data_IF_145650814666
#
_entry.id   IF_145650814666
#
_cell.length_a   1.000
_cell.length_b   1.000
_cell.length_c   1.000
_cell.angle_alpha   90.00
_cell.angle_beta   90.00
_cell.angle_gamma   90.00
#
_symmetry.space_group_name_H-M   'P 1'
#
loop_
_entity.id
_entity.type
_entity.pdbx_description
1 polymer ?
#
# COMPACT_ATOMS: atom_id res chain seq x y z
N UNK A 1 3.78 14.24 2.84
CA UNK A 1 1.99 13.69 2.57
C UNK A 1 1.39 13.45 1.59
N UNK A 2 1.25 12.47 1.19
CA UNK A 2 -0.41 11.75 0.30
C UNK A 2 -1.99 11.83 0.99
N UNK A 3 -2.67 12.52 0.60
CA UNK A 3 -3.79 12.74 1.26
C UNK A 3 -4.86 11.70 0.21
N UNK A 4 -4.18 10.06 0.43
CA UNK A 4 -4.82 9.11 -0.27
C UNK A 4 -4.38 8.91 -1.86
N UNK A 5 -3.28 8.16 -1.72
CA UNK A 5 -2.54 7.64 -3.09
C UNK A 5 -3.64 6.43 -3.15
N UNK A 6 -4.68 6.57 -4.27
CA UNK A 6 -4.85 5.79 -4.99
C UNK A 6 -4.48 5.77 -6.41
N UNK A 7 -3.08 5.52 -6.83
CA UNK A 7 -2.11 6.08 -8.32
C UNK A 7 -3.27 5.46 -9.65
N UNK A 8 -4.67 5.14 -9.00
CA UNK A 8 -5.24 4.43 -10.36
C UNK A 8 -6.41 4.89 -10.54
N UNK A 9 -7.02 5.84 -11.34
CA UNK A 9 -8.20 6.20 -11.78
C UNK A 9 -8.04 5.59 -13.56
N UNK A 10 -8.41 4.64 -13.81
CA UNK A 10 -8.81 4.25 -15.17
C UNK A 10 -9.93 5.76 -15.68
N UNK A 11 -9.47 6.38 -17.03
CA UNK A 11 -10.09 6.52 -18.01
C UNK A 11 -11.48 6.41 -17.93
N UNK A 12 -12.89 7.25 -18.32
CA UNK A 12 -14.17 6.94 -17.99
C UNK A 12 -14.39 5.70 -19.07
N UNK A 13 -14.34 4.42 -18.83
CA UNK A 13 -14.64 3.20 -19.62
C UNK A 13 -13.52 2.04 -19.33
N UNK A 14 -12.59 2.32 -18.07
CA UNK A 14 -11.33 0.84 -18.04
C UNK A 14 -11.67 0.58 -16.66
N UNK A 15 -12.55 0.21 -16.10
CA UNK A 15 -12.16 -0.26 -14.63
C UNK A 15 -11.10 -1.27 -14.32
N UNK A 16 -9.78 -0.69 -14.58
CA UNK A 16 -8.49 -1.91 -14.70
C UNK A 16 -8.22 -2.41 -12.99
N UNK A 17 -9.00 -2.23 -12.09
CA UNK A 17 -8.51 -2.97 -10.80
C UNK A 17 -9.19 -3.86 -9.87
N UNK A 18 -10.23 -4.17 -10.57
CA UNK A 18 -10.96 -5.05 -9.99
C UNK A 18 -12.18 -6.14 -11.10
N UNK A 19 -11.78 -7.03 -11.36
CA UNK A 19 -12.76 -8.09 -12.11
C UNK A 19 -14.13 -8.00 -12.26
N UNK A 20 -15.04 -7.05 -12.69
CA UNK A 20 -16.56 -6.95 -12.44
C UNK A 20 -16.80 -8.42 -12.51
N UNK A 21 -17.82 -8.78 -12.23
CA UNK A 21 -18.63 -10.25 -11.91
C UNK A 21 -18.76 -10.84 -13.52
N UNK A 22 -18.13 -11.70 -13.99
CA UNK A 22 -18.39 -11.94 -15.52
C UNK A 22 -17.41 -11.78 -16.15
N UNK A 23 -16.05 -10.85 -16.30
CA UNK A 23 -14.79 -10.34 -16.98
C UNK A 23 -14.44 -11.60 -16.92
N UNK A 24 -14.04 -12.47 -18.60
CA UNK A 24 -13.16 -13.32 -18.34
C UNK A 24 -11.83 -12.85 -18.14
N UNK A 25 -10.69 -14.38 -17.01
CA UNK A 25 -9.50 -13.52 -16.98
C UNK A 25 -8.44 -13.69 -18.37
N UNK A 26 -8.07 -12.25 -18.83
CA UNK A 26 -7.53 -12.40 -19.47
C UNK A 26 -5.62 -13.07 -19.46
N UNK A 27 -5.63 -14.02 -20.36
CA UNK A 27 -3.90 -14.98 -19.96
C UNK A 27 -3.21 -13.75 -20.63
N UNK A 28 -2.05 -14.04 -19.60
CA UNK A 28 -1.39 -12.97 -19.72
C UNK A 28 0.11 -13.99 -21.43
N UNK A 29 0.43 -13.30 -21.62
CA UNK A 29 1.35 -13.87 -22.23
C UNK A 29 2.38 -14.92 -22.30
N UNK A 30 2.38 -15.79 -23.03
CA UNK A 30 3.49 -17.15 -22.74
C UNK A 30 4.85 -16.58 -22.11
N UNK A 31 5.52 -15.40 -22.58
CA UNK A 31 6.88 -15.18 -21.78
C UNK A 31 6.36 -15.03 -20.44
N UNK A 32 5.30 -15.11 -19.70
CA UNK A 32 4.93 -15.53 -18.14
C UNK A 32 5.02 -16.55 -17.52
N UNK A 33 5.23 -17.57 -18.63
CA UNK A 33 4.81 -18.68 -18.50
C UNK A 33 6.40 -19.20 -17.87
N UNK A 34 7.42 -18.23 -19.11
CA UNK A 34 8.85 -18.49 -18.96
C UNK A 34 9.44 -17.94 -17.96
N UNK A 35 9.19 -16.47 -17.68
CA UNK A 35 9.27 -16.27 -16.64
C UNK A 35 9.30 -16.84 -15.38
N UNK A 36 8.10 -17.60 -15.15
CA UNK A 36 7.80 -18.72 -13.85
C UNK A 36 8.58 -19.81 -14.14
N UNK A 37 8.95 -20.42 -15.18
CA UNK A 37 9.57 -21.31 -14.77
C UNK A 37 11.30 -21.03 -14.65
N UNK A 38 11.79 -19.79 -14.53
CA UNK A 38 13.14 -19.48 -14.59
C UNK A 38 12.84 -18.52 -13.21
N UNK A 39 11.68 -18.64 -12.48
CA UNK A 39 12.25 -18.62 -11.00
C UNK A 39 11.63 -19.88 -10.33
N UNK A 40 10.88 -20.77 -10.69
CA UNK A 40 10.43 -21.78 -9.68
C UNK A 40 11.28 -22.34 -9.15
N UNK A 41 11.93 -22.67 -8.45
CA UNK A 41 12.82 -24.03 -7.26
C UNK A 41 11.93 -24.64 -6.71
N UNK A 42 12.43 -26.05 -6.40
CA UNK A 42 11.66 -27.17 -5.68
C UNK A 42 11.31 -26.53 -4.40
N UNK A 43 12.13 -26.50 -3.95
CA UNK A 43 12.53 -25.48 -2.70
C UNK A 43 11.44 -24.44 -1.82
N UNK A 44 10.66 -23.87 -3.05
CA UNK A 44 9.52 -23.46 -3.15
C UNK A 44 8.43 -23.56 -2.36
N UNK A 45 8.24 -25.15 -2.73
CA UNK A 45 7.45 -26.05 -2.58
C UNK A 45 7.03 -26.10 -0.98
N UNK A 46 8.09 -26.62 -0.04
CA UNK A 46 8.63 -26.26 1.19
C UNK A 46 8.01 -24.90 1.59
N UNK A 47 8.61 -23.79 1.13
CA UNK A 47 8.10 -22.43 1.90
C UNK A 47 6.16 -22.24 1.49
N UNK A 48 5.98 -22.47 0.39
CA UNK A 48 4.09 -22.53 0.44
C UNK A 48 3.74 -23.59 1.37
N UNK A 49 3.72 -24.69 2.00
CA UNK A 49 3.37 -25.12 2.83
C UNK A 49 3.69 -24.45 4.07
N UNK A 50 4.61 -23.91 4.45
CA UNK A 50 4.83 -23.45 5.69
C UNK A 50 4.08 -22.03 5.64
N UNK A 51 4.18 -21.21 4.80
CA UNK A 51 3.53 -19.93 4.71
C UNK A 51 1.82 -20.15 4.54
N UNK A 52 1.35 -21.40 4.09
CA UNK A 52 -0.22 -21.70 4.40
C UNK A 52 0.06 -22.24 5.88
N UNK A 53 0.45 -22.53 6.52
CA UNK A 53 0.71 -22.96 8.02
C UNK A 53 0.47 -21.66 8.88
N UNK A 54 1.50 -20.59 8.91
CA UNK A 54 1.77 -19.38 9.26
C UNK A 54 0.52 -18.99 9.14
N UNK A 55 -0.42 -18.25 8.03
CA UNK A 55 -1.58 -18.01 7.09
C UNK A 55 -2.62 -18.42 8.03
N UNK A 56 -2.73 -19.72 8.26
CA UNK A 56 -3.79 -20.22 9.04
C UNK A 56 -3.89 -19.48 10.67
N UNK A 57 -2.93 -19.28 11.26
CA UNK A 57 -2.66 -18.91 12.33
C UNK A 57 -2.73 -17.28 12.56
N UNK A 58 -2.27 -16.92 11.60
CA UNK A 58 -2.57 -15.58 11.20
C UNK A 58 -3.72 -14.36 10.64
N UNK A 59 -4.60 -15.66 10.25
CA UNK A 59 -5.48 -15.26 9.51
C UNK A 59 -7.17 -15.24 11.04
N UNK A 60 -6.43 -16.60 12.13
CA UNK A 60 -6.90 -16.46 13.24
C UNK A 60 -7.11 -15.71 14.19
N UNK A 61 -5.57 -14.76 14.39
CA UNK A 61 -5.29 -13.85 14.80
C UNK A 61 -6.10 -12.39 14.56
N UNK A 62 -6.18 -12.27 13.38
CA UNK A 62 -6.59 -10.80 12.66
C UNK A 62 -8.42 -10.99 13.12
N UNK A 63 -8.69 -12.19 12.75
CA UNK A 63 -10.30 -12.63 13.33
C UNK A 63 -10.95 -11.82 14.60
N UNK A 64 -9.45 -12.53 15.76
CA UNK A 64 -10.01 -12.71 16.95
C UNK A 64 -9.63 -11.22 17.24
N UNK A 65 -8.89 -10.40 16.58
CA UNK A 65 -8.17 -9.28 17.45
C UNK A 65 -8.73 -7.80 16.63
N UNK A 66 -8.82 -8.20 15.41
CA UNK A 66 -9.97 -7.09 14.29
C UNK A 66 -8.91 -5.75 14.93
N UNK A 67 -9.53 -4.82 14.80
CA UNK A 67 -8.93 -3.32 15.11
C UNK A 67 -8.35 -3.43 15.82
N UNK A 68 -8.00 -4.08 16.83
CA UNK A 68 -6.96 -3.52 18.50
C UNK A 68 -5.65 -4.17 17.51
N UNK A 69 -5.27 -5.19 16.69
CA UNK A 69 -4.05 -5.49 15.87
C UNK A 69 -3.39 -3.94 15.39
N UNK A 70 -4.06 -3.32 15.26
CA UNK A 70 -3.23 -1.83 14.52
C UNK A 70 -2.64 -1.24 15.50
N UNK A 71 -1.45 -0.92 15.88
CA UNK A 71 -0.67 -0.12 16.01
C UNK A 71 -1.51 1.60 16.27
N UNK A 72 -1.32 2.07 17.39
CA UNK A 72 -2.07 2.98 17.58
C UNK A 72 -0.85 3.46 18.54
N UNK A 73 -0.32 5.14 18.16
CA UNK A 73 0.46 6.34 18.71
C UNK A 73 0.16 7.34 19.12
N UNK A 74 0.75 8.13 19.94
CA UNK A 74 -0.26 9.32 20.17
C UNK A 74 1.29 10.26 19.48
N UNK A 75 0.81 11.68 18.76
CA UNK A 75 2.15 12.20 18.74
C UNK A 75 2.58 12.70 19.71
N UNK A 76 2.69 12.65 20.78
CA UNK A 76 3.56 12.98 21.92
C UNK A 76 4.56 12.02 22.30
N UNK A 77 3.85 10.46 22.09
CA UNK A 77 5.48 9.29 22.02
C UNK A 77 6.13 9.50 21.08
N UNK A 78 5.86 9.73 20.09
CA UNK A 78 6.69 9.63 18.77
C UNK A 78 7.83 10.74 18.49
N UNK A 79 6.68 12.23 19.28
CA UNK A 79 8.03 13.54 19.48
C UNK A 79 8.65 13.79 20.53
N UNK A 80 8.58 12.86 21.29
CA UNK A 80 9.35 12.33 22.82
C UNK A 80 10.07 11.25 22.48
N UNK A 81 10.36 10.54 21.52
CA UNK A 81 10.89 9.53 21.59
C UNK A 81 10.73 8.28 22.66
N UNK A 82 9.13 8.54 23.03
CA UNK A 82 9.10 7.16 24.12
C UNK A 82 7.86 6.17 23.55
N UNK A 83 8.44 5.74 22.07
CA UNK A 83 7.68 4.54 21.55
C UNK A 83 9.02 3.62 21.90
N UNK A 84 7.93 2.74 22.18
CA UNK A 84 9.05 1.31 22.84
C UNK A 84 9.37 0.51 22.41
N UNK A 85 10.54 -0.21 22.03
CA UNK A 85 10.97 -1.01 21.38
C UNK A 85 9.93 -1.90 21.01
N UNK A 86 9.18 -2.65 21.95
CA UNK A 86 7.50 -3.60 21.42
C UNK A 86 6.66 -3.33 21.29
N UNK A 87 6.43 -2.00 20.92
CA UNK A 87 5.38 -0.80 19.86
C UNK A 87 6.21 -0.85 18.45
N UNK A 88 7.34 -0.83 18.54
CA UNK A 88 8.45 -0.82 16.93
C UNK A 88 8.08 -2.10 16.71
N UNK A 89 8.35 -3.08 17.22
CA UNK A 89 8.58 -4.35 16.84
C UNK A 89 7.05 -5.03 16.15
N UNK A 90 6.21 -4.65 16.83
CA UNK A 90 4.69 -5.29 16.71
C UNK A 90 4.29 -3.94 15.27
N UNK A 91 4.48 -2.65 15.16
CA UNK A 91 4.67 -2.33 14.16
C UNK A 91 5.06 -2.82 13.11
N UNK A 92 6.30 -3.22 12.97
CA UNK A 92 7.33 -3.64 12.16
C UNK A 92 6.30 -4.86 11.48
N UNK A 93 6.13 -5.78 12.05
CA UNK A 93 5.71 -6.92 12.19
C UNK A 93 3.64 -6.78 11.43
N UNK A 94 2.75 -5.56 11.79
CA UNK A 94 1.28 -5.12 11.15
C UNK A 94 1.85 -4.72 10.02
N UNK A 95 2.85 -3.28 10.00
CA UNK A 95 3.33 -2.73 8.78
C UNK A 95 1.57 -1.48 8.77
N UNK A 96 1.29 -0.96 9.62
CA UNK A 96 0.13 -0.16 9.46
C UNK A 96 0.30 0.95 11.10
N UNK A 97 -0.15 1.94 11.28
CA UNK A 97 0.10 2.74 12.63
C UNK A 97 -1.05 3.79 12.20
N UNK A 98 -1.73 4.15 13.04
CA UNK A 98 -2.27 5.32 13.60
C UNK A 98 -1.75 6.21 14.25
N UNK A 99 -1.18 7.40 13.93
CA UNK A 99 -0.48 8.28 14.63
C UNK A 99 -1.58 8.97 15.30
N UNK A 100 -2.35 9.23 16.18
CA UNK A 100 -3.31 10.49 16.55
C UNK A 100 -2.57 11.69 17.49
N UNK A 101 -3.43 12.97 17.02
CA UNK A 101 -2.82 14.49 17.90
C UNK A 101 -1.60 14.71 17.22
N UNK A 102 -1.20 14.51 16.45
CA UNK A 102 0.06 14.99 14.98
C UNK A 102 -0.80 16.85 14.54
N UNK A 103 -2.17 16.49 14.63
CA UNK A 103 -2.92 18.03 13.77
C UNK A 103 -3.42 18.45 14.94
N UNK A 104 -3.93 19.63 15.38
CA UNK A 104 -4.97 19.77 15.77
C UNK A 104 -6.48 19.80 15.53
N UNK A 105 -7.45 19.38 16.47
CA UNK A 105 -8.47 19.27 15.11
C UNK A 105 -9.39 20.13 14.78
N UNK A 106 -9.16 21.52 15.69
CA UNK A 106 -9.36 22.50 14.79
C UNK A 106 -8.79 23.56 13.39
N UNK A 107 -7.69 22.96 13.49
CA UNK A 107 -6.57 23.17 12.23
C UNK A 107 -7.15 22.09 10.59
N UNK A 108 -7.12 20.85 11.52
CA UNK A 108 -7.56 20.05 10.25
C UNK A 108 -9.07 20.18 9.47
N UNK A 109 -9.54 20.60 10.38
CA UNK A 109 -10.88 21.32 10.38
C UNK A 109 -11.17 22.39 9.41
N UNK A 110 -10.08 23.52 9.42
CA UNK A 110 -9.70 24.56 8.83
C UNK A 110 -9.49 24.07 7.71
N UNK A 111 -8.60 23.22 7.07
CA UNK A 111 -8.01 23.20 6.32
C UNK A 111 -8.87 21.93 5.27
N UNK A 112 -9.94 21.61 5.63
CA UNK A 112 -11.14 20.62 4.95
C UNK A 112 -11.94 21.73 4.37
N UNK A 113 -12.43 22.79 5.54
CA UNK A 113 -13.04 24.06 4.91
C UNK A 113 -11.90 24.96 3.57
N UNK A 114 -11.20 25.08 3.96
CA UNK A 114 -10.33 25.94 2.74
C UNK A 114 -10.38 25.22 1.37
N UNK A 115 -10.04 24.13 1.70
CA UNK A 115 -10.00 23.02 0.35
C UNK A 115 -11.58 22.93 -0.03
N UNK A 116 -12.62 22.89 0.41
CA UNK A 116 -14.17 23.07 -0.36
C UNK A 116 -14.47 24.84 -0.78
N UNK A 117 -13.54 25.72 -0.07
CA UNK A 117 -14.02 26.97 -0.64
C UNK A 117 -13.28 27.51 -1.92
N UNK A 118 -11.33 26.28 -1.70
CA UNK A 118 -11.29 26.75 -3.22
C UNK A 118 -11.49 25.79 -4.31
N UNK A 119 -12.17 25.01 -3.89
CA UNK A 119 -13.03 24.12 -4.69
C UNK A 119 -14.23 25.22 -5.83
N UNK A 120 -14.98 25.47 -4.91
CA UNK A 120 -16.00 26.13 -4.91
C UNK A 120 -15.76 27.60 -5.58
N UNK A 121 -14.69 28.37 -5.51
CA UNK A 121 -13.98 29.30 -5.93
C UNK A 121 -13.67 29.40 -7.55
N UNK A 122 -13.14 28.21 -7.82
CA UNK A 122 -12.52 27.46 -8.75
C UNK A 122 -13.74 26.40 -9.71
N UNK A 123 -14.37 26.25 -9.59
CA UNK A 123 -15.48 25.10 -9.90
C UNK A 123 -15.23 24.74 -11.03
N UNK A 124 -14.75 25.12 -12.14
CA UNK A 124 -15.02 25.25 -13.59
C UNK A 124 -13.39 24.67 -14.14
N UNK A 125 -12.67 24.99 -13.24
CA UNK A 125 -11.45 24.10 -13.23
C UNK A 125 -10.64 22.42 -12.05
N UNK A 126 -11.91 22.56 -11.31
CA UNK A 126 -11.69 21.32 -10.99
C UNK A 126 -12.29 20.27 -11.24
N UNK A 127 -10.95 18.99 -11.26
CA UNK A 127 -11.72 17.82 -11.89
C UNK A 127 -11.20 17.02 -11.14
N UNK A 128 -12.26 15.54 -11.00
CA UNK A 128 -12.39 14.78 -10.39
C UNK A 128 -13.21 13.53 -10.24
N UNK A 129 -13.54 12.75 -9.40
CA UNK A 129 -14.39 11.63 -9.54
C UNK A 129 -15.27 11.51 -8.44
N UNK A 130 -16.14 11.46 -8.43
CA UNK A 130 -16.90 11.05 -9.70
C UNK A 130 -18.03 12.44 -9.97
N UNK A 131 -18.27 11.95 -11.25
CA UNK A 131 -18.28 13.73 -12.69
C UNK A 131 -19.76 14.06 -11.59
N UNK A 132 -20.02 15.02 -11.45
CA UNK A 132 -20.98 15.89 -11.22
C UNK A 132 -21.12 15.90 -9.63
N UNK A 133 -20.39 15.19 -8.58
CA UNK A 133 -20.57 15.06 -7.56
C UNK A 133 -18.78 14.69 -6.84
N UNK A 134 -17.90 15.54 -7.48
CA UNK A 134 -16.62 15.20 -7.15
C UNK A 134 -16.17 15.30 -5.52
N UNK A 135 -15.56 13.58 -5.00
CA UNK A 135 -15.35 13.41 -3.81
C UNK A 135 -13.62 13.25 -3.75
N UNK A 136 -13.45 12.79 -4.73
CA UNK A 136 -11.62 12.67 -5.34
C UNK A 136 -11.60 13.93 -6.18
N UNK A 137 -10.86 15.03 -5.23
CA UNK A 137 -10.16 15.92 -6.20
C UNK A 137 -9.15 15.80 -6.78
N UNK A 138 -8.73 16.32 -7.82
CA UNK A 138 -7.68 16.08 -8.87
C UNK A 138 -6.87 17.42 -8.62
N UNK A 139 -6.47 17.79 -7.26
CA UNK A 139 -6.13 19.16 -6.88
C UNK A 139 -4.68 18.63 -6.04
N UNK A 140 -3.75 19.21 -6.22
CA UNK A 140 -2.41 18.81 -5.73
C UNK A 140 -1.58 20.08 -4.90
N UNK A 141 -1.49 21.54 -5.06
CA UNK A 141 -0.79 22.14 -4.49
C UNK A 141 -2.25 23.46 -3.98
N UNK A 142 -2.80 22.97 -3.06
CA UNK A 142 -4.08 24.13 -2.29
C UNK A 142 -3.21 24.47 -1.02
N UNK A 143 -3.28 25.67 -0.84
CA UNK A 143 -2.54 26.23 0.46
C UNK A 143 -3.07 25.42 1.72
N UNK A 144 -4.01 24.94 1.47
CA UNK A 144 -4.35 23.93 2.83
C UNK A 144 -3.25 22.70 2.41
N UNK A 145 -3.38 21.66 1.30
CA UNK A 145 -2.04 20.99 1.38
C UNK A 145 -0.73 21.02 1.26
N UNK A 146 -0.48 22.51 1.07
CA UNK A 146 0.51 22.70 1.06
C UNK A 146 1.56 23.20 2.58
N UNK A 147 0.42 23.54 3.36
CA UNK A 147 0.26 23.79 5.08
C UNK A 147 0.35 22.28 5.28
N UNK A 148 -0.58 21.54 5.42
CA UNK A 148 -0.15 20.29 5.99
C UNK A 148 0.93 19.22 5.91
N UNK A 149 1.26 19.41 4.84
CA UNK A 149 2.82 18.92 4.51
C UNK A 149 3.58 19.19 4.75
N UNK A 150 3.81 20.51 5.68
CA UNK A 150 5.17 21.02 5.89
C UNK A 150 4.84 21.40 7.53
N UNK A 151 3.34 20.86 7.81
CA UNK A 151 2.86 20.74 9.04
C UNK A 151 4.72 19.94 10.05
N UNK A 152 3.83 20.66 11.41
CA UNK A 152 5.37 20.00 12.28
C UNK A 152 5.33 18.31 12.86
N UNK A 153 3.86 18.33 13.18
CA UNK A 153 3.60 17.07 13.35
C UNK A 153 3.13 15.96 12.78
N UNK A 154 3.14 16.55 11.30
CA UNK A 154 3.14 15.39 9.92
C UNK A 154 4.85 15.18 9.48
N UNK A 155 5.88 16.12 9.45
CA UNK A 155 7.33 15.94 9.25
C UNK A 155 7.52 15.03 10.65
N UNK A 156 7.25 15.64 11.85
CA UNK A 156 7.96 14.38 13.03
C UNK A 156 7.73 12.89 12.27
N UNK A 157 6.62 12.88 11.84
CA UNK A 157 5.68 11.69 12.28
C UNK A 157 6.48 10.78 11.13
N UNK A 158 6.45 11.56 9.60
CA UNK A 158 7.28 10.94 8.24
C UNK A 158 8.85 10.64 8.90
N UNK A 159 9.48 11.77 9.54
CA UNK A 159 10.67 11.41 10.14
C UNK A 159 10.83 9.82 11.04
N UNK A 160 10.06 9.97 11.85
CA UNK A 160 10.26 8.33 12.96
C UNK A 160 9.88 7.24 11.83
N UNK A 161 8.52 7.19 10.93
CA UNK A 161 8.45 6.36 9.98
C UNK A 161 9.59 6.01 9.66
N UNK A 162 10.05 6.34 8.78
CA UNK A 162 11.12 6.67 8.00
C UNK A 162 12.77 6.09 8.82
N UNK A 163 12.75 6.51 10.12
CA UNK A 163 13.58 5.76 10.62
C UNK A 163 13.85 3.93 11.46
N UNK A 164 12.31 3.78 10.87
CA UNK A 164 11.98 2.11 11.15
C UNK A 164 12.85 1.30 9.82
N UNK A 165 13.18 1.95 8.69
CA UNK A 165 13.57 1.43 7.79
C UNK A 165 15.08 1.47 7.62
N UNK A 166 15.99 0.73 7.32
CA UNK A 166 17.64 0.44 7.02
C UNK A 166 17.74 0.46 5.77
N UNK A 167 19.29 0.51 5.18
CA UNK A 167 20.01 0.61 3.83
C UNK A 167 21.37 0.67 4.50
N UNK A 168 22.03 -0.44 3.54
CA UNK A 168 23.42 -0.58 2.96
C UNK A 168 24.29 0.52 2.48
N UNK A 169 22.88 1.37 1.60
CA UNK A 169 23.39 1.96 0.17
C UNK A 169 23.30 3.47 0.87
N UNK A 170 23.79 4.16 2.27
CA UNK A 170 23.44 5.70 2.74
C UNK A 170 23.70 6.80 1.95
N UNK A 171 24.43 6.72 0.83
CA UNK A 171 25.00 7.39 -0.02
C UNK A 171 23.89 7.62 -1.28
N UNK A 172 23.33 6.77 -1.64
CA UNK A 172 22.34 6.93 -2.22
C UNK A 172 20.58 7.00 -1.90
N UNK A 173 20.57 6.38 -0.57
CA UNK A 173 19.04 7.30 -0.25
C UNK A 173 19.74 7.44 0.87
N UNK A 174 18.98 8.78 1.63
CA UNK A 174 18.39 9.44 2.82
C UNK A 174 17.27 8.67 3.44
N UNK A 175 17.20 8.04 4.68
CA UNK A 175 15.87 7.51 5.12
C UNK A 175 15.68 8.59 6.75
N UNK A 176 15.71 9.77 6.78
CA UNK A 176 15.43 10.69 7.57
C UNK A 176 15.25 12.39 6.98
N UNK A 177 15.10 12.21 5.68
CA UNK A 177 14.66 13.24 4.77
C UNK A 177 13.42 13.05 3.84
N UNK A 178 12.12 13.53 4.61
CA UNK A 178 11.24 13.21 3.91
C UNK A 178 10.78 14.52 2.99
N UNK A 179 10.40 13.67 1.78
CA UNK A 179 10.16 14.91 0.68
C UNK A 179 8.93 14.58 0.11
N UNK A 180 8.41 15.61 -0.59
CA UNK A 180 6.66 16.17 -0.60
C UNK A 180 6.51 15.54 -1.65
N UNK A 181 5.51 14.42 -1.60
CA UNK A 181 4.81 14.08 -3.12
C UNK A 181 3.56 14.25 -3.14
N UNK A 182 3.40 15.43 -3.63
CA UNK A 182 1.99 15.76 -4.13
C UNK A 182 1.18 14.70 -4.92
N UNK A 183 0.18 15.11 -4.22
CA UNK A 183 -1.08 13.98 -4.46
C UNK A 183 -2.54 14.24 -4.07
N UNK A 184 -3.61 13.81 -4.56
CA UNK A 184 -4.92 14.14 -4.87
C UNK A 184 -5.41 14.47 -3.18
N UNK A 185 -6.84 14.39 -2.57
CA UNK A 185 -7.18 14.63 -1.74
C UNK A 185 -8.70 14.16 -1.83
N UNK A 186 -9.41 13.33 -0.51
CA UNK A 186 -10.51 12.61 -0.76
C UNK A 186 -11.80 13.49 0.03
N UNK A 187 -12.81 14.17 0.08
CA UNK A 187 -13.32 14.06 1.18
C UNK A 187 -15.09 13.55 0.62
N UNK A 188 -15.38 12.26 1.50
CA UNK A 188 -16.35 11.65 0.63
C UNK A 188 -17.50 11.81 1.78
N UNK A 189 -18.92 11.86 0.68
CA UNK A 189 -20.26 12.13 1.51
C UNK A 189 -20.23 10.81 2.07
N UNK A 190 -21.47 10.77 3.02
CA UNK A 190 -21.74 9.37 3.16
C UNK A 190 -23.35 9.03 2.50
N UNK A 191 -23.09 7.25 2.36
CA UNK A 191 -23.37 6.99 1.78
C UNK A 191 -23.00 6.67 0.49
N UNK A 192 -21.94 7.19 -0.04
CA UNK A 192 -21.75 7.04 -1.22
C UNK A 192 -20.84 5.84 -1.44
N UNK A 193 -21.50 5.06 -2.71
CA UNK A 193 -20.64 3.43 -3.06
C UNK A 193 -19.84 3.50 -4.56
N UNK A 194 -19.99 4.90 -5.19
CA UNK A 194 -19.45 5.09 -6.21
C UNK A 194 -17.72 4.32 -6.21
N UNK A 195 -17.05 4.64 -5.30
CA UNK A 195 -15.66 4.54 -4.97
C UNK A 195 -15.36 3.70 -4.12
N UNK A 196 -15.47 2.25 -4.88
CA UNK A 196 -14.99 1.12 -4.13
C UNK A 196 -14.30 -0.06 -4.49
N UNK A 197 -12.86 0.38 -4.22
CA UNK A 197 -11.37 -0.64 -5.00
C UNK A 197 -11.30 -1.65 -4.04
N UNK A 198 -11.14 -3.03 -4.92
CA UNK A 198 -10.85 -4.34 -4.11
C UNK A 198 -9.63 -3.71 -3.57
N UNK A 199 -9.33 -5.20 -2.79
CA UNK A 199 -8.24 -5.28 -1.97
C UNK A 199 -6.95 -5.45 -3.03
N UNK A 200 -5.68 -4.55 -3.04
CA UNK A 200 -5.14 -4.39 -4.24
C UNK A 200 -3.09 -3.77 -3.48
N UNK A 201 -2.11 -3.87 -3.97
CA UNK A 201 -0.77 -3.35 -3.36
C UNK A 201 -0.33 -2.38 -4.70
N UNK A 202 -0.08 -1.16 -4.12
CA UNK A 202 0.37 -0.18 -5.26
C UNK A 202 2.05 -0.41 -5.82
N UNK A 203 2.57 0.34 -6.63
CA UNK A 203 4.32 0.14 -6.45
C UNK A 203 4.34 -0.73 -7.29
N UNK A 204 3.80 -1.21 -8.32
CA UNK A 204 4.17 -2.26 -9.43
C UNK A 204 2.82 -3.07 -9.22
N UNK A 205 3.02 -3.72 -10.04
CA UNK A 205 2.00 -5.61 -10.76
C UNK A 205 2.72 -6.40 -10.61
N UNK A 206 2.85 -6.82 -12.18
CA UNK A 206 3.72 -7.74 -12.51
C UNK A 206 4.99 -7.62 -12.01
N UNK A 207 5.59 -6.27 -12.10
CA UNK A 207 7.01 -6.15 -12.29
C UNK A 207 7.86 -6.57 -11.14
N UNK A 208 6.84 -7.08 -10.18
CA UNK A 208 7.18 -8.17 -8.53
C UNK A 208 8.07 -9.13 -8.92
N UNK A 209 7.55 -9.95 -10.51
CA UNK A 209 8.40 -11.08 -10.38
C UNK A 209 9.70 -10.27 -11.77
N UNK A 210 8.79 -10.21 -12.84
CA UNK A 210 9.87 -9.59 -13.60
C UNK A 210 10.75 -8.38 -13.35
N UNK A 211 10.64 -7.36 -12.68
CA UNK A 211 11.97 -6.66 -12.51
C UNK A 211 13.25 -7.36 -11.78
N UNK A 212 14.18 -7.57 -11.78
CA UNK A 212 15.48 -7.82 -11.43
C UNK A 212 15.36 -7.53 -9.70
N UNK A 213 15.15 -5.98 -9.78
CA UNK A 213 15.30 -5.20 -8.72
C UNK A 213 14.33 -5.97 -7.90
N UNK A 214 13.05 -6.60 -8.29
CA UNK A 214 12.10 -6.08 -7.18
C UNK A 214 12.39 -8.04 -6.93
N UNK A 215 12.78 -8.35 -7.50
CA UNK A 215 13.29 -9.95 -7.09
C UNK A 215 14.20 -9.77 -6.04
N UNK A 216 14.87 -8.93 -6.03
CA UNK A 216 15.90 -8.91 -5.20
C UNK A 216 15.57 -8.50 -3.67
N UNK A 217 14.19 -7.42 -3.55
CA UNK A 217 13.63 -6.97 -2.70
C UNK A 217 13.03 -8.93 -2.40
N UNK A 218 12.18 -9.21 -3.03
CA UNK A 218 11.67 -10.79 -2.37
C UNK A 218 12.58 -11.86 -2.47
N UNK A 219 13.94 -11.93 -2.31
CA UNK A 219 15.02 -12.81 -2.78
C UNK A 219 14.97 -13.51 -2.03
N UNK A 220 14.73 -13.29 -0.52
CA UNK A 220 14.55 -14.03 0.11
C UNK A 220 13.41 -14.59 0.74
N UNK A 221 12.23 -14.41 -0.11
CA UNK A 221 11.52 -15.08 -0.40
C UNK A 221 11.53 -16.32 -1.61
N UNK A 222 11.94 -15.84 -2.52
CA UNK A 222 12.24 -16.69 -4.00
C UNK A 222 13.89 -17.69 -3.51
N UNK A 223 14.19 -17.33 -2.46
CA UNK A 223 15.60 -18.80 -2.68
C UNK A 223 14.91 -19.80 -2.18
N UNK A 224 13.60 -20.18 -1.34
CA UNK A 224 12.87 -21.21 -1.12
C UNK A 224 13.17 -21.71 0.65
N UNK A 225 12.54 -23.01 1.20
CA UNK A 225 12.31 -23.55 2.45
C UNK A 225 12.13 -22.84 3.37
N UNK A 226 13.22 -22.72 4.09
CA UNK A 226 12.34 -21.47 5.80
C UNK A 226 12.99 -19.53 5.13
N UNK A 227 13.63 -19.77 4.06
CA UNK A 227 14.16 -18.29 3.70
C UNK A 227 13.61 -17.00 4.20
N UNK A 228 11.93 -17.40 3.37
CA UNK A 228 10.65 -16.13 4.07
C UNK A 228 10.83 -15.56 5.18
N UNK A 229 11.17 -16.38 5.94
CA UNK A 229 10.97 -16.02 7.51
C UNK A 229 12.19 -14.94 8.11
N UNK A 230 13.17 -15.10 7.21
CA UNK A 230 14.52 -13.63 6.89
C UNK A 230 14.16 -12.55 6.35
N UNK A 231 12.65 -12.61 5.51
CA UNK A 231 12.22 -11.58 4.57
C UNK A 231 12.33 -10.24 5.46
N UNK A 232 13.00 -9.29 5.03
CA UNK A 232 12.64 -8.09 5.70
C UNK A 232 11.84 -6.87 5.23
N UNK A 233 10.73 -6.87 5.48
CA UNK A 233 10.12 -5.65 4.52
C UNK A 233 10.81 -4.35 4.78
N UNK A 234 11.87 -4.01 5.76
CA UNK A 234 12.02 -2.68 5.74
C UNK A 234 13.52 -2.28 5.73
N UNK A 235 14.08 -3.61 4.78
CA UNK A 235 15.27 -2.99 3.78
C UNK A 235 14.77 -2.50 2.46
N UNK A 236 15.53 -0.47 2.58
CA UNK A 236 15.20 -0.01 2.00
C UNK A 236 16.43 -0.03 0.55
N UNK A 237 17.41 -1.01 0.70
CA UNK A 237 18.73 -1.42 -0.16
C UNK A 237 17.95 -1.85 -1.54
N UNK A 238 17.19 -3.29 -1.50
CA UNK A 238 17.16 -3.51 -2.75
C UNK A 238 16.15 -2.54 -3.68
N UNK A 239 15.42 -1.85 -2.76
CA UNK A 239 14.41 -0.89 -3.78
C UNK A 239 14.76 0.23 -4.11
N UNK A 240 15.93 0.84 -4.02
CA UNK A 240 16.90 1.57 -5.10
C UNK A 240 16.90 1.56 -6.25
N UNK A 241 16.77 0.59 -6.85
CA UNK A 241 16.76 0.41 -8.04
C UNK A 241 15.79 -0.88 -9.30
N UNK A 242 14.77 -0.29 -8.15
CA UNK A 242 13.54 -1.04 -8.76
C UNK A 242 12.68 -0.52 -9.85
N UNK A 243 12.19 -0.75 -10.90
CA UNK A 243 11.66 -0.30 -11.64
C UNK A 243 9.96 -0.74 -11.70
N UNK A 244 9.38 -0.27 -11.49
CA UNK A 244 8.05 -0.01 -10.60
C UNK A 244 6.99 0.27 -11.53
N UNK A 245 7.21 0.34 -13.37
CA UNK A 245 6.28 0.59 -14.02
C UNK A 245 7.37 0.59 -15.12
N UNK A 246 7.17 -0.68 -15.79
CA UNK A 246 7.93 -1.09 -16.78
C UNK A 246 7.14 -1.35 -18.27
N UNK A 247 6.06 -0.75 -17.63
CA UNK A 247 4.61 -0.50 -18.88
C UNK A 247 4.52 0.39 -19.49
N UNK A 248 5.22 1.76 -18.60
CA UNK A 248 4.62 2.93 -18.88
C UNK A 248 2.95 3.61 -18.67
N UNK A 249 2.54 2.78 -17.40
CA UNK A 249 1.39 3.11 -16.68
C UNK A 249 0.84 4.47 -16.61
N UNK A 250 -0.52 5.14 -16.84
CA UNK A 250 -0.32 6.51 -16.96
C UNK A 250 -0.53 6.79 -15.37
N UNK A 251 -0.70 6.12 -14.53
CA UNK A 251 -0.65 6.54 -13.02
C UNK A 251 0.40 6.06 -12.45
N UNK A 252 1.35 5.58 -12.87
CA UNK A 252 2.56 5.34 -11.89
C UNK A 252 2.93 5.86 -11.02
N UNK A 253 3.62 5.62 -9.69
CA UNK A 253 3.99 6.60 -8.68
C UNK A 253 5.66 6.63 -9.16
N UNK A 254 6.29 7.69 -9.20
CA UNK A 254 7.56 7.82 -9.86
C UNK A 254 8.68 8.01 -8.66
N UNK A 255 8.00 7.50 -7.60
CA UNK A 255 9.08 8.10 -6.41
C UNK A 255 8.66 6.46 -5.27
N UNK A 256 9.74 5.93 -4.81
CA UNK A 256 9.56 5.00 -3.84
C UNK A 256 9.34 6.01 -2.04
N UNK A 257 8.29 5.35 -2.20
CA UNK A 257 7.42 5.42 -1.03
C UNK A 257 7.61 4.04 0.15
N UNK A 258 8.45 3.98 1.17
CA UNK A 258 8.49 3.64 2.64
C UNK A 258 7.33 3.14 3.28
N UNK A 259 6.06 4.16 3.33
CA UNK A 259 5.18 4.52 3.43
C UNK A 259 3.90 5.23 2.79
N UNK A 260 2.93 4.36 2.69
CA UNK A 260 1.36 5.60 2.58
C UNK A 260 0.92 5.80 3.60
N UNK A 261 -0.08 6.77 3.30
CA UNK A 261 -0.72 7.34 4.31
C UNK A 261 -1.32 8.57 4.11
N UNK A 262 -2.55 9.40 5.03
CA UNK A 262 -3.17 10.19 5.06
C UNK A 262 -3.05 10.62 6.48
N UNK A 263 -3.44 12.37 6.31
CA UNK A 263 -4.00 12.59 7.36
C UNK A 263 -5.35 12.88 7.44
N UNK A 264 -6.49 12.54 8.71
CA UNK A 264 -7.54 13.03 8.57
C UNK A 264 -8.43 14.23 8.65
N UNK A 265 -9.13 14.40 7.69
CA UNK A 265 -9.91 15.50 7.95
C UNK A 265 -11.41 15.82 8.75
N UNK A 266 -11.58 14.56 9.10
CA UNK A 266 -13.16 14.09 9.74
C UNK A 266 -13.11 13.57 10.96
N UNK A 267 -13.95 12.89 11.62
CA UNK A 267 -13.94 12.03 11.98
C UNK A 267 -14.41 11.13 11.13
N UNK A 268 -14.51 9.82 11.33
CA UNK A 268 -14.56 8.25 10.72
C UNK A 268 -14.16 6.96 11.50
N UNK A 269 -15.64 6.48 11.77
CA UNK A 269 -15.64 5.36 12.44
C UNK A 269 -14.97 3.72 11.65
N UNK A 270 -15.05 2.83 11.77
CA UNK A 270 -15.06 1.24 11.65
C UNK A 270 -16.56 1.30 10.64
N UNK A 271 -16.25 0.71 9.87
CA UNK A 271 -17.25 0.71 8.37
C UNK A 271 -18.18 1.67 7.72
N UNK A 272 -17.24 3.42 8.31
CA UNK A 272 -17.72 4.52 7.34
C UNK A 272 -17.51 4.71 6.50
N UNK A 273 -16.43 3.73 5.40
CA UNK A 273 -15.61 3.87 4.12
C UNK A 273 -14.59 4.38 4.38
N UNK A 274 -13.96 3.85 5.23
CA UNK A 274 -12.31 3.74 5.93
C UNK A 274 -11.44 2.55 5.44
N UNK A 275 -10.49 2.84 5.21
CA UNK A 275 -9.08 1.97 5.32
C UNK A 275 -9.77 0.79 5.66
N UNK A 276 -9.42 -0.52 4.71
CA UNK A 276 -9.11 -1.82 5.59
C UNK A 276 -7.66 -2.32 4.87
N UNK A 277 -7.16 -3.22 6.29
CA UNK A 277 -5.36 -3.71 5.76
C UNK A 277 -5.60 -4.77 6.13
N UNK A 278 -4.03 -6.26 5.49
CA UNK A 278 -4.02 -7.17 5.98
C UNK A 278 -2.83 -6.80 6.99
N UNK A 279 -3.10 -7.14 8.08
CA UNK A 279 -2.01 -6.80 8.82
C UNK A 279 -1.20 -8.01 9.46
N UNK A 280 -0.04 -8.14 8.17
CA UNK A 280 0.81 -9.22 8.09
C UNK A 280 2.22 -9.25 7.66
N UNK A 281 3.20 -7.88 7.36
CA UNK A 281 4.20 -7.91 5.82
C UNK A 281 4.73 -8.94 5.78
N UNK A 282 5.09 -10.08 6.68
CA UNK A 282 6.03 -10.98 6.41
C UNK A 282 5.08 -12.29 5.37
N UNK A 283 4.33 -12.21 6.18
CA UNK A 283 3.46 -13.98 5.96
C UNK A 283 2.61 -13.07 4.49
N UNK A 284 2.30 -12.39 4.49
CA UNK A 284 1.72 -11.41 3.26
C UNK A 284 2.32 -11.38 2.01
N UNK A 285 3.56 -10.97 2.39
CA UNK A 285 4.52 -10.54 1.19
C UNK A 285 4.60 -12.28 0.99
N UNK A 286 5.20 -13.18 1.64
CA UNK A 286 5.65 -14.19 1.05
C UNK A 286 4.35 -15.54 0.25
N UNK A 287 3.27 -14.86 0.94
CA UNK A 287 1.73 -15.18 0.04
C UNK A 287 1.97 -15.17 -1.15
N UNK A 288 1.59 -13.60 -1.18
CA UNK A 288 1.67 -13.06 -2.59
C UNK A 288 2.69 -12.93 -3.46
N UNK A 289 4.15 -13.11 -3.16
CA UNK A 289 4.85 -13.46 -4.51
C UNK A 289 5.01 -14.88 -4.61
N UNK A 290 4.75 -15.98 -3.71
CA UNK A 290 4.76 -17.02 -4.04
C UNK A 290 3.13 -17.79 -4.89
N UNK A 291 2.29 -16.86 -4.65
CA UNK A 291 0.93 -17.47 -4.91
C UNK A 291 0.78 -18.04 -6.96
N UNK A 292 1.72 -17.26 -7.55
CA UNK A 292 1.34 -17.64 -8.54
C UNK A 292 2.24 -18.68 -8.96
N UNK A 293 3.01 -19.22 -8.35
CA UNK A 293 3.69 -20.47 -8.77
C UNK A 293 2.62 -22.01 -8.22
N UNK A 294 1.62 -21.74 -7.47
CA UNK A 294 0.82 -22.37 -6.74
C UNK A 294 -0.22 -22.46 -7.16
N UNK A 295 -1.10 -23.72 -7.85
CA UNK A 295 -2.68 -24.05 -8.60
C UNK A 295 -2.97 -23.93 -7.06
N UNK A 296 -4.63 -23.10 -6.75
CA UNK A 296 -5.67 -23.66 -5.81
C UNK A 296 -6.18 -25.08 -6.08
N UNK A 297 -6.63 -25.31 -4.80
CA UNK A 297 -7.30 -26.17 -4.66
C UNK A 297 -8.41 -26.79 -4.81
N UNK A 298 -9.33 -25.89 -4.75
CA UNK A 298 -10.59 -25.70 -5.57
C UNK A 298 -10.19 -25.07 -6.90
N UNK A 299 -10.73 -25.46 -7.78
CA UNK A 299 -10.98 -25.64 -9.31
C UNK A 299 -12.14 -23.74 -9.03
N UNK A 300 -13.29 -24.59 -8.61
CA UNK A 300 -14.57 -23.35 -8.53
C UNK A 300 -14.23 -22.39 -7.55
N UNK A 301 -12.64 -21.89 -6.81
CA UNK A 301 -12.26 -21.18 -5.81
C UNK A 301 -12.39 -19.70 -6.64
N UNK A 302 -12.76 -18.51 -6.73
CA UNK A 302 -12.74 -16.95 -7.09
C UNK A 302 -11.49 -16.87 -7.16
N UNK A 303 -10.22 -17.33 -6.26
CA UNK A 303 -8.97 -17.16 -6.85
C UNK A 303 -9.10 -17.24 -8.41
N UNK A 304 -7.76 -16.30 -8.86
CA UNK A 304 -7.34 -16.32 -10.04
C UNK A 304 -6.73 -17.70 -10.90
N UNK A 305 -7.94 -18.13 -11.91
CA UNK A 305 -7.63 -19.51 -12.77
C UNK A 305 -6.47 -19.57 -13.74
N UNK A 306 -5.27 -20.69 -13.31
CA UNK A 306 -4.79 -20.17 -14.50
C UNK A 306 -4.09 -21.39 -15.05
N UNK A 307 -4.41 -22.05 -16.58
CA UNK A 307 -4.18 -23.42 -16.95
C UNK A 307 -3.00 -23.61 -16.79
N UNK A 308 -3.11 -25.37 -16.62
CA UNK A 308 -2.02 -26.19 -16.98
C UNK A 308 -1.09 -25.97 -17.96
N UNK A 309 -0.16 -25.67 -17.92
CA UNK A 309 0.82 -26.22 -18.46
C UNK A 309 0.96 -27.58 -18.67
N UNK A 310 1.19 -27.82 -19.99
CA UNK A 310 1.77 -29.64 -20.91
C UNK A 310 2.51 -29.92 -20.44
N UNK A 311 2.98 -31.02 -19.96
CA UNK A 311 3.92 -31.84 -20.39
C UNK A 311 4.56 -31.77 -21.97
#
# INVERSE_FOLDING_TARGET
MSFHSINNFPPPGNNGFSKAPGEESIALPDRFTELKRDIFKDELVESWRQVLSELEGTVSEIKEKGNSLITRLSYDEVKSGKVSQAQIDHLKRVGTVIVTGAVPKDEALAWKQQVRDYAAANSSHIKGFPEGNIQVYEMYNSIAQTQARTHEGLMNTQKFLLSLWHTSKPDEIKLDVPVSYYDRLRIRQPGDTAFTLGPHIDGGSVERWEDPGFRSVFGNILKGGNNWKQHDPFNATPRITVQNDIYHTSNACSIFRPWQGWTSLSFTGPNEGTLQVLPNLRVASAYIILRPFFRPKNPNSDSPQIRKLGT
#
